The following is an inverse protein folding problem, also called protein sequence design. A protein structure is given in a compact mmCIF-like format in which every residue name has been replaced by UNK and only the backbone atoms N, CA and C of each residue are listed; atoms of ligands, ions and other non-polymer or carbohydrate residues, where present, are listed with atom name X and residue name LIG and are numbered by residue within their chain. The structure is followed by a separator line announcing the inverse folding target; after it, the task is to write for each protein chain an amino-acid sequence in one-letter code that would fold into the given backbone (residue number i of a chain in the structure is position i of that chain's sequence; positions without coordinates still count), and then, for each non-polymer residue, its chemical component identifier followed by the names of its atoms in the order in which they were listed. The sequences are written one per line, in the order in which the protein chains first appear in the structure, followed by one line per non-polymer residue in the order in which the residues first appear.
data_IF_144204851967
#
_entry.id   IF_144204851967
#
_cell.length_a   1.000
_cell.length_b   1.000
_cell.length_c   1.000
_cell.angle_alpha   90.00
_cell.angle_beta   90.00
_cell.angle_gamma   90.00
#
_symmetry.space_group_name_H-M   'P 1'
#
loop_
_entity.id
_entity.type
_entity.pdbx_description
1 polymer ?
#
# COMPACT_ATOMS: atom_id res chain seq x y z
N UNK A 1 38.21 8.86 5.13
CA UNK A 1 38.32 8.21 4.22
C UNK A 1 38.49 9.23 3.11
N UNK A 2 39.66 9.35 2.68
CA UNK A 2 40.31 10.71 1.09
C UNK A 2 39.23 10.08 -0.10
N UNK A 3 38.39 10.44 -0.29
CA UNK A 3 37.04 10.20 -1.32
C UNK A 3 38.04 10.94 -2.38
N UNK A 4 38.47 9.97 -3.58
CA UNK A 4 38.44 10.39 -5.18
C UNK A 4 36.80 11.29 -5.32
N UNK A 5 37.43 11.95 -6.75
CA UNK A 5 35.91 12.93 -7.56
C UNK A 5 35.78 12.12 -7.96
N UNK A 6 34.50 12.18 -8.46
CA UNK A 6 32.94 11.17 -8.94
C UNK A 6 33.54 11.57 -10.63
N UNK A 7 33.90 12.68 -10.79
CA UNK A 7 34.32 12.33 -12.23
C UNK A 7 35.51 12.16 -12.40
N UNK A 8 36.59 11.15 -11.37
CA UNK A 8 38.00 10.59 -11.58
C UNK A 8 37.33 9.18 -11.32
N UNK A 9 36.38 8.80 -11.25
CA UNK A 9 35.84 7.18 -10.73
C UNK A 9 35.76 6.96 -11.51
N UNK A 10 34.39 7.67 -12.77
CA UNK A 10 34.07 7.47 -13.97
C UNK A 10 35.20 7.14 -14.82
N UNK A 11 36.07 7.98 -14.73
CA UNK A 11 36.85 8.24 -16.16
C UNK A 11 37.83 6.35 -15.15
N UNK A 12 38.27 6.53 -14.53
CA UNK A 12 38.52 4.91 -13.37
C UNK A 12 38.11 3.97 -14.25
N UNK A 13 36.47 3.90 -14.14
CA UNK A 13 35.90 2.89 -14.69
C UNK A 13 35.94 2.98 -16.67
N UNK A 14 35.57 3.65 -17.29
CA UNK A 14 35.83 3.78 -18.50
C UNK A 14 37.56 3.28 -19.05
N UNK A 15 38.85 3.31 -18.00
CA UNK A 15 39.67 3.09 -18.29
C UNK A 15 39.36 1.46 -18.00
N UNK A 16 38.81 0.61 -17.13
CA UNK A 16 38.75 -0.75 -16.62
C UNK A 16 38.11 -1.30 -18.06
N UNK A 17 36.74 -0.98 -18.30
CA UNK A 17 36.28 -1.01 -19.47
C UNK A 17 37.06 -1.04 -20.74
N UNK A 18 37.91 -0.29 -20.87
CA UNK A 18 39.05 -0.42 -22.63
C UNK A 18 37.96 0.81 -23.25
N UNK A 19 37.25 1.29 -23.00
CA UNK A 19 36.29 2.77 -23.34
C UNK A 19 37.28 3.89 -23.47
N UNK A 20 38.58 4.17 -22.98
CA UNK A 20 39.03 5.44 -23.37
C UNK A 20 39.57 5.45 -24.45
N UNK A 21 39.98 6.12 -25.70
CA UNK A 21 41.26 6.31 -26.80
C UNK A 21 42.50 6.40 -26.22
N UNK A 22 43.82 5.58 -27.28
CA UNK A 22 44.86 5.66 -26.69
C UNK A 22 45.74 6.70 -26.32
N UNK A 23 45.40 7.75 -26.82
CA UNK A 23 46.11 9.07 -26.32
C UNK A 23 45.87 9.56 -24.56
N UNK A 24 45.11 9.23 -24.45
CA UNK A 24 43.93 9.24 -23.05
C UNK A 24 44.42 8.45 -22.00
N UNK A 25 44.41 7.26 -22.56
CA UNK A 25 45.06 6.04 -21.59
C UNK A 25 46.55 6.53 -21.14
N UNK A 26 46.95 6.37 -22.01
CA UNK A 26 48.77 6.85 -21.85
C UNK A 26 48.56 7.82 -20.25
N UNK A 27 47.95 9.16 -21.00
CA UNK A 27 48.10 10.51 -19.88
C UNK A 27 47.26 9.91 -18.51
N UNK A 28 46.36 8.58 -18.91
CA UNK A 28 45.49 8.76 -16.93
C UNK A 28 46.93 7.18 -17.00
N UNK A 29 47.39 6.50 -17.39
CA UNK A 29 48.51 5.89 -16.70
C UNK A 29 49.73 6.63 -15.94
N UNK A 30 50.14 7.65 -16.42
CA UNK A 30 51.00 8.39 -16.21
C UNK A 30 50.35 8.89 -15.13
N UNK A 31 49.07 9.52 -14.61
CA UNK A 31 48.26 10.22 -13.29
C UNK A 31 48.18 9.31 -12.69
N UNK A 32 47.76 7.82 -12.82
CA UNK A 32 47.77 6.60 -11.59
C UNK A 32 49.09 6.35 -11.04
N UNK A 33 49.74 6.77 -11.80
CA UNK A 33 51.53 6.27 -11.43
C UNK A 33 51.50 7.90 -10.82
N UNK A 34 51.50 8.44 -10.62
CA UNK A 34 51.75 9.85 -9.88
C UNK A 34 51.39 9.80 -8.73
N UNK A 35 49.64 9.04 -8.47
CA UNK A 35 48.58 9.08 -7.82
C UNK A 35 48.35 7.93 -6.57
N UNK A 36 49.02 8.04 -5.67
CA UNK A 36 48.91 6.25 -4.85
C UNK A 36 47.55 6.34 -4.31
N UNK A 37 46.38 7.11 -4.24
CA UNK A 37 45.20 7.15 -4.30
C UNK A 37 44.70 6.33 -5.24
N UNK A 38 44.33 6.85 -6.72
CA UNK A 38 44.10 6.29 -7.56
C UNK A 38 44.58 5.09 -7.78
N UNK A 39 46.17 4.49 -7.82
CA UNK A 39 46.69 3.12 -7.37
C UNK A 39 45.75 2.13 -6.92
N UNK A 40 45.66 2.59 -5.81
CA UNK A 40 45.11 1.82 -4.22
C UNK A 40 43.44 1.76 -5.14
N UNK A 41 42.41 2.49 -5.37
CA UNK A 41 41.61 2.41 -5.87
C UNK A 41 41.38 1.47 -7.17
N UNK A 42 41.68 1.43 -8.13
CA UNK A 42 42.48 0.76 -9.61
C UNK A 42 42.20 -0.91 -8.90
N UNK A 43 43.43 -1.11 -7.92
CA UNK A 43 43.12 -2.17 -6.95
C UNK A 43 42.46 -2.59 -6.73
N UNK A 44 41.48 -1.86 -5.98
CA UNK A 44 40.40 -2.30 -5.22
C UNK A 44 39.42 -2.70 -6.21
N UNK A 45 38.66 -2.05 -7.28
CA UNK A 45 38.24 -2.45 -8.64
C UNK A 45 38.69 -3.59 -9.30
N UNK A 46 39.84 -3.83 -9.83
CA UNK A 46 40.06 -5.45 -9.94
C UNK A 46 39.83 -6.34 -9.89
N UNK A 47 40.13 -6.18 -7.98
CA UNK A 47 39.81 -6.98 -7.18
C UNK A 47 38.37 -7.48 -6.97
N UNK A 48 37.10 -6.40 -7.15
CA UNK A 48 35.81 -6.83 -7.35
C UNK A 48 35.41 -7.44 -8.38
N UNK A 49 36.24 -6.86 -9.49
CA UNK A 49 35.70 -7.55 -11.10
C UNK A 49 36.17 -8.57 -11.00
N UNK A 50 37.46 -9.44 -10.72
CA UNK A 50 37.56 -10.69 -10.66
C UNK A 50 36.69 -11.70 -9.66
N UNK A 51 36.64 -11.12 -8.63
CA UNK A 51 35.59 -11.39 -8.02
C UNK A 51 33.73 -11.92 -9.08
N UNK A 52 33.31 -10.66 -9.58
CA UNK A 52 32.37 -10.63 -10.23
C UNK A 52 32.78 -11.41 -11.48
N UNK A 53 33.99 -11.61 -12.05
CA UNK A 53 33.88 -13.05 -13.10
C UNK A 53 33.71 -14.66 -12.66
N UNK A 54 34.35 -14.53 -11.42
CA UNK A 54 34.25 -15.85 -10.86
C UNK A 54 32.47 -15.71 -10.08
N UNK A 55 31.75 -15.66 -10.07
CA UNK A 55 30.42 -15.61 -9.86
C UNK A 55 29.87 -16.39 -10.83
N UNK A 56 29.45 -17.63 -10.38
CA UNK A 56 28.67 -18.47 -11.72
C UNK A 56 27.53 -17.92 -11.53
N UNK A 57 26.99 -17.40 -12.97
CA UNK A 57 26.07 -16.26 -12.97
C UNK A 57 24.82 -18.00 -12.97
N UNK A 58 23.72 -17.69 -12.19
CA UNK A 58 22.60 -18.71 -12.46
C UNK A 58 21.83 -18.51 -13.79
N UNK A 59 22.09 -19.52 -14.24
CA UNK A 59 21.07 -19.29 -15.72
C UNK A 59 19.49 -19.47 -15.32
N UNK A 60 18.85 -17.85 -15.69
CA UNK A 60 17.73 -18.19 -15.69
C UNK A 60 16.79 -19.36 -16.44
N UNK A 61 15.25 -19.52 -15.41
CA UNK A 61 14.56 -20.68 -16.22
C UNK A 61 14.63 -20.43 -17.35
N UNK A 62 14.30 -21.49 -18.60
CA UNK A 62 14.08 -21.16 -19.72
C UNK A 62 12.96 -20.63 -20.43
N UNK A 63 12.28 -19.90 -19.75
CA UNK A 63 10.83 -18.87 -19.87
C UNK A 63 11.08 -18.41 -19.33
N UNK A 64 12.20 -17.38 -18.49
CA UNK A 64 11.96 -16.36 -17.48
C UNK A 64 12.10 -15.26 -18.55
N UNK A 65 12.15 -14.95 -19.63
CA UNK A 65 12.42 -13.78 -20.77
C UNK A 65 11.00 -13.77 -21.44
N UNK A 66 10.52 -15.02 -21.63
CA UNK A 66 8.86 -14.96 -22.16
C UNK A 66 7.56 -14.68 -20.91
N UNK A 67 8.61 -14.81 -19.15
CA UNK A 67 7.30 -14.59 -18.47
C UNK A 67 7.89 -13.24 -18.03
N UNK A 68 8.95 -12.35 -18.19
CA UNK A 68 9.00 -11.41 -17.86
C UNK A 68 8.52 -10.10 -19.04
N UNK A 69 8.63 -10.92 -20.17
CA UNK A 69 7.79 -9.85 -21.07
C UNK A 69 6.23 -10.00 -21.19
N UNK A 70 5.70 -11.20 -20.99
CA UNK A 70 4.19 -11.32 -20.91
C UNK A 70 3.78 -10.14 -19.40
N UNK A 71 4.50 -10.15 -18.44
CA UNK A 71 3.92 -9.05 -17.45
C UNK A 71 4.91 -7.92 -17.75
N UNK A 72 5.13 -7.26 -18.04
CA UNK A 72 5.53 -6.01 -18.79
C UNK A 72 4.69 -5.10 -18.47
N UNK A 73 3.30 -5.31 -19.58
CA UNK A 73 2.20 -4.62 -19.87
C UNK A 73 1.06 -4.92 -18.59
N UNK A 74 1.14 -5.92 -17.79
CA UNK A 74 0.43 -6.25 -17.11
C UNK A 74 0.56 -5.41 -16.04
N UNK A 75 -0.54 -4.33 -15.85
CA UNK A 75 -0.77 -3.20 -14.70
C UNK A 75 -0.76 -4.38 -13.55
N UNK A 76 0.52 -4.10 -12.36
CA UNK A 76 0.49 -4.48 -11.06
C UNK A 76 -0.87 -5.49 -10.50
N UNK A 77 -1.35 -6.92 -10.51
CA UNK A 77 -2.69 -7.18 -10.53
C UNK A 77 -2.95 -6.48 -9.03
N UNK A 78 -3.77 -5.65 -9.00
CA UNK A 78 -4.33 -4.89 -7.87
C UNK A 78 -5.30 -5.68 -7.05
N UNK A 79 -4.95 -6.22 -5.82
CA UNK A 79 -5.31 -6.94 -5.19
C UNK A 79 -6.56 -6.34 -4.70
N UNK A 80 -7.67 -6.72 -6.10
CA UNK A 80 -8.44 -6.46 -6.15
C UNK A 80 -9.62 -7.58 -5.63
N UNK A 81 -10.56 -7.12 -4.08
CA UNK A 81 -11.45 -8.07 -3.56
C UNK A 81 -12.12 -8.92 -4.40
N UNK A 82 -12.16 -9.44 -4.65
CA UNK A 82 -12.75 -10.69 -5.50
C UNK A 82 -14.26 -10.54 -5.68
N UNK A 83 -14.95 -9.88 -6.59
CA UNK A 83 -16.01 -9.62 -7.12
C UNK A 83 -16.83 -10.14 -6.75
N UNK A 84 -16.61 -11.34 -6.55
CA UNK A 84 -18.42 -12.17 -5.98
C UNK A 84 -18.26 -12.29 -4.24
N UNK A 85 -17.37 -11.33 -3.40
CA UNK A 85 -17.42 -11.38 -1.77
C UNK A 85 -17.70 -9.97 -2.22
N UNK A 86 -17.15 -9.32 -3.05
CA UNK A 86 -18.54 -7.73 -3.03
C UNK A 86 -19.48 -7.95 -3.26
N UNK A 87 -20.24 -8.33 -4.10
CA UNK A 87 -21.50 -8.69 -4.48
C UNK A 87 -22.34 -9.23 -3.34
N UNK A 88 -21.55 -10.48 -2.76
CA UNK A 88 -22.55 -10.93 -1.28
C UNK A 88 -22.50 -10.00 -0.38
N UNK A 89 -21.70 -8.53 -0.17
CA UNK A 89 -21.60 -7.95 0.78
C UNK A 89 -22.72 -6.83 0.25
N UNK A 90 -22.60 -6.68 -0.75
CA UNK A 90 -23.97 -5.62 -1.36
C UNK A 90 -25.28 -6.12 -1.11
N UNK A 91 -25.32 -7.75 -1.33
CA UNK A 91 -26.53 -8.24 -1.38
C UNK A 91 -27.09 -8.43 0.44
N UNK A 92 -25.70 -8.55 1.29
CA UNK A 92 -26.19 -8.43 3.12
C UNK A 92 -26.67 -7.41 3.20
N UNK A 93 -26.15 -6.14 2.95
CA UNK A 93 -26.56 -4.79 3.09
C UNK A 93 -27.81 -4.61 2.95
N UNK A 94 -28.12 -4.68 1.85
CA UNK A 94 -29.30 -4.79 1.06
C UNK A 94 -30.55 -5.43 1.92
N UNK A 95 -30.38 -6.16 2.49
CA UNK A 95 -30.95 -7.48 2.57
C UNK A 95 -31.15 -6.80 4.47
N UNK A 96 -30.43 -5.99 5.07
CA UNK A 96 -30.34 -5.58 6.40
C UNK A 96 -30.89 -4.03 6.06
N UNK A 97 -31.02 -3.21 5.17
CA UNK A 97 -31.30 -2.41 5.41
C UNK A 97 -33.24 -2.81 5.31
N UNK A 98 -33.50 -3.38 4.06
CA UNK A 98 -34.30 -4.11 4.55
C UNK A 98 -35.11 -4.39 5.63
N UNK A 99 -34.54 -5.45 6.48
CA UNK A 99 -35.24 -5.63 7.61
C UNK A 99 -35.03 -4.68 8.93
N UNK A 100 -34.22 -3.74 8.46
CA UNK A 100 -34.52 -2.67 9.39
C UNK A 100 -35.43 -1.68 8.82
N UNK A 101 -35.67 -1.29 7.60
CA UNK A 101 -37.01 -0.48 7.20
C UNK A 101 -38.38 -1.76 7.77
N UNK A 102 -38.41 -2.78 7.49
CA UNK A 102 -39.52 -3.14 8.18
C UNK A 102 -40.04 -3.36 9.35
N UNK A 103 -38.82 -3.12 9.90
CA UNK A 103 -39.06 -3.01 11.64
C UNK A 103 -39.27 -1.38 11.91
N UNK A 104 -39.16 -0.26 11.27
CA UNK A 104 -39.51 0.78 11.38
C UNK A 104 -40.80 0.97 11.23
N UNK A 105 -41.56 0.05 10.06
CA UNK A 105 -43.11 0.43 9.87
C UNK A 105 -43.78 -0.35 11.11
N UNK A 106 -43.11 -0.97 11.86
CA UNK A 106 -43.62 -1.78 12.49
C UNK A 106 -44.36 -1.28 14.10
N UNK A 107 -43.06 0.14 13.90
CA UNK A 107 -43.45 0.97 15.54
C UNK A 107 -42.67 0.72 16.46
N UNK A 108 -42.02 -0.54 16.64
CA UNK A 108 -41.11 -1.18 17.58
C UNK A 108 -40.19 -0.35 18.16
N UNK A 109 -39.99 0.77 17.52
CA UNK A 109 -38.64 1.71 17.76
C UNK A 109 -38.90 3.03 18.29
N UNK A 110 -40.24 3.35 18.09
CA UNK A 110 -41.28 5.05 19.05
C UNK A 110 -40.93 4.91 20.41
N UNK A 111 -40.67 3.98 20.65
CA UNK A 111 -40.27 4.15 22.42
C UNK A 111 -39.29 5.21 22.60
N UNK A 112 -39.59 5.68 23.66
CA UNK A 112 -37.97 6.66 24.21
C UNK A 112 -38.07 5.77 25.65
N UNK A 113 -36.54 5.49 25.35
CA UNK A 113 -36.03 4.41 26.64
C UNK A 113 -35.47 6.08 27.37
N UNK A 114 -35.82 6.10 28.18
CA UNK A 114 -34.97 7.08 29.26
C UNK A 114 -34.55 6.43 30.52
N UNK A 115 -33.21 6.31 30.03
CA UNK A 115 -32.27 5.63 30.56
C UNK A 115 -32.07 6.36 31.77
N UNK A 116 -32.60 6.13 33.27
CA UNK A 116 -32.43 7.10 34.27
C UNK A 116 -31.28 6.47 35.20
N UNK A 117 -30.35 6.84 35.20
CA UNK A 117 -28.68 6.89 35.52
C UNK A 117 -29.05 6.85 37.03
N UNK A 118 -30.41 7.05 38.12
CA UNK A 118 -30.49 6.76 39.60
C UNK A 118 -30.73 5.47 39.91
N UNK A 119 -30.75 4.76 38.53
CA UNK A 119 -31.36 3.36 39.04
C UNK A 119 -30.53 1.93 38.89
N UNK A 120 -29.03 2.32 38.72
CA UNK A 120 -27.87 1.54 38.91
C UNK A 120 -27.93 1.47 40.06
N UNK A 121 -27.31 0.85 40.58
CA UNK A 121 -26.56 0.23 42.03
C UNK A 121 -25.75 0.62 42.66
N UNK A 122 -25.36 1.89 42.39
CA UNK A 122 -24.03 2.16 42.95
C UNK A 122 -24.36 2.07 44.44
N UNK A 123 -23.92 1.44 44.72
CA UNK A 123 -23.22 1.80 46.45
C UNK A 123 -22.75 2.80 47.06
N UNK A 124 -22.67 3.94 47.39
CA UNK A 124 -22.22 4.62 48.25
C UNK A 124 -23.32 6.16 48.68
N UNK A 125 -23.61 5.89 49.51
CA UNK A 125 -24.30 7.25 50.14
C UNK A 125 -23.70 8.91 49.83
N UNK A 126 -23.02 8.52 49.27
CA UNK A 126 -22.50 10.68 49.51
C UNK A 126 -22.68 11.57 48.03
N UNK A 127 -23.69 11.07 46.96
CA UNK A 127 -23.45 11.87 46.20
C UNK A 127 -25.34 11.95 45.50
N UNK A 128 -25.61 13.10 46.51
CA UNK A 128 -27.00 13.30 46.28
C UNK A 128 -27.08 14.58 45.48
N UNK A 129 -26.61 14.33 44.06
CA UNK A 129 -26.68 15.40 43.32
C UNK A 129 -27.27 14.66 42.07
N UNK A 130 -29.31 15.10 41.66
CA UNK A 130 -29.95 14.18 40.92
C UNK A 130 -29.01 14.64 39.57
N UNK A 131 -28.47 13.62 38.77
CA UNK A 131 -27.79 13.50 37.53
C UNK A 131 -28.78 13.36 36.38
N UNK A 132 -28.55 14.52 35.64
CA UNK A 132 -30.16 14.42 34.33
C UNK A 132 -30.42 13.58 33.49
N UNK A 133 -31.50 12.88 33.70
CA UNK A 133 -31.86 12.16 32.67
C UNK A 133 -31.61 12.44 31.33
N UNK A 134 -31.38 11.57 30.55
CA UNK A 134 -31.58 11.83 29.01
C UNK A 134 -32.17 11.28 28.06
N UNK A 135 -33.17 11.37 27.52
CA UNK A 135 -34.11 10.64 26.58
C UNK A 135 -33.61 10.52 25.46
N UNK A 136 -32.98 9.21 25.31
CA UNK A 136 -32.16 8.84 23.74
C UNK A 136 -33.55 8.41 23.37
N UNK A 137 -34.22 8.96 22.51
CA UNK A 137 -35.07 8.55 21.24
C UNK A 137 -34.73 7.19 20.59
N UNK A 138 -35.03 6.00 20.44
CA UNK A 138 -35.19 4.61 19.84
C UNK A 138 -35.38 5.30 17.93
N UNK A 139 -35.98 5.97 17.72
CA UNK A 139 -36.27 6.71 16.69
C UNK A 139 -34.83 7.27 16.19
N UNK A 140 -34.35 7.81 16.83
CA UNK A 140 -32.63 8.56 16.52
C UNK A 140 -32.06 8.02 16.44
N UNK A 141 -31.62 6.80 17.79
CA UNK A 141 -30.41 5.61 17.12
C UNK A 141 -30.55 4.86 15.84
N UNK A 142 -32.12 4.45 15.94
CA UNK A 142 -32.03 3.70 14.22
C UNK A 142 -31.87 4.81 12.96
N UNK A 143 -32.06 6.40 13.00
CA UNK A 143 -32.05 7.24 11.83
C UNK A 143 -30.19 7.30 11.92
N UNK A 144 -29.89 7.21 13.41
CA UNK A 144 -28.40 7.03 12.92
C UNK A 144 -27.82 5.54 12.41
N UNK A 145 -28.46 4.59 12.83
CA UNK A 145 -27.72 3.25 11.96
C UNK A 145 -28.16 2.94 10.58
N UNK A 146 -29.02 3.49 10.51
CA UNK A 146 -29.62 3.58 8.39
C UNK A 146 -28.58 4.06 7.92
N UNK A 147 -28.33 5.67 8.31
CA UNK A 147 -27.27 6.63 7.86
C UNK A 147 -26.10 5.94 7.24
N UNK A 148 -25.40 5.36 9.22
CA UNK A 148 -23.99 4.57 8.90
C UNK A 148 -24.64 3.25 7.73
N UNK A 149 -25.38 2.75 7.49
CA UNK A 149 -25.71 1.36 6.32
C UNK A 149 -25.62 2.01 5.03
N UNK A 150 -25.98 3.13 4.72
CA UNK A 150 -26.18 3.93 3.49
C UNK A 150 -25.16 4.42 3.22
N UNK A 151 -24.13 5.02 3.97
CA UNK A 151 -22.65 4.97 3.90
C UNK A 151 -21.47 3.98 3.43
N UNK A 152 -22.53 2.76 4.42
CA UNK A 152 -21.50 1.36 4.02
C UNK A 152 -21.85 1.42 2.72
N UNK A 153 -23.03 1.18 2.27
CA UNK A 153 -23.64 0.28 1.06
C UNK A 153 -23.21 1.17 -0.15
N UNK A 154 -22.78 2.90 0.01
CA UNK A 154 -22.34 3.88 -0.97
C UNK A 154 -20.65 3.03 -0.68
N UNK A 155 -20.15 2.90 0.15
CA UNK A 155 -18.41 2.49 0.11
C UNK A 155 -18.54 1.46 -1.06
N UNK A 156 -19.01 0.39 -0.51
CA UNK A 156 -19.22 -0.96 -1.01
C UNK A 156 -19.55 -0.83 -2.71
N UNK A 157 -20.53 0.08 -3.44
CA UNK A 157 -21.06 0.18 -4.00
C UNK A 157 -19.55 0.97 -4.95
N UNK A 158 -19.41 1.58 -4.74
CA UNK A 158 -18.08 2.53 -5.27
C UNK A 158 -17.16 1.31 -5.69
N UNK A 159 -16.54 0.63 -4.22
CA UNK A 159 -15.48 -0.26 -4.76
C UNK A 159 -15.66 -1.71 -5.23
N UNK A 160 -16.85 -2.14 -5.20
CA UNK A 160 -17.34 -3.67 -5.67
C UNK A 160 -17.49 -3.47 -6.77
N UNK A 161 -18.70 -2.58 -7.51
CA UNK A 161 -18.96 -2.37 -8.53
C UNK A 161 -18.55 -1.68 -9.35
N UNK A 162 -18.56 0.02 -9.82
CA UNK A 162 -18.20 1.20 -10.04
C UNK A 162 -16.73 1.20 -10.77
N UNK A 163 -15.65 0.40 -9.83
CA UNK A 163 -14.45 0.61 -9.97
C UNK A 163 -14.36 -0.34 -11.08
N UNK A 164 -14.55 -1.32 -10.89
CA UNK A 164 -14.14 -2.62 -11.64
C UNK A 164 -14.41 -2.47 -12.69
N UNK A 165 -15.79 -1.91 -12.81
CA UNK A 165 -16.67 -1.42 -14.05
C UNK A 165 -15.83 -0.31 -15.39
N UNK A 166 -15.19 0.54 -14.54
CA UNK A 166 -14.44 1.47 -15.49
C UNK A 166 -13.24 0.75 -15.44
N UNK A 167 -12.84 -0.02 -14.81
CA UNK A 167 -11.16 -0.42 -15.34
C UNK A 167 -11.63 -1.23 -16.35
N UNK A 168 -12.50 -1.96 -16.44
CA UNK A 168 -12.70 -3.22 -17.21
C UNK A 168 -12.85 -1.96 -18.88
N UNK A 169 -13.10 -1.01 -18.83
CA UNK A 169 -13.36 0.16 -19.73
C UNK A 169 -12.61 0.93 -20.45
N UNK A 170 -11.63 0.88 -19.50
CA UNK A 170 -10.47 1.98 -20.16
C UNK A 170 -9.25 0.44 -20.60
N UNK A 171 -9.62 -0.88 -20.08
CA UNK A 171 -8.67 -1.71 -21.27
C UNK A 171 -9.12 -2.37 -22.37
N UNK A 172 -10.57 -2.06 -22.74
CA UNK A 172 -10.90 -2.41 -23.84
C UNK A 172 -10.92 -1.32 -24.69
#
# INVERSE_FOLDING_TARGET
MKRISQAQEDKLLDYLDGNLDAIVEKQFEDEISSNVLLKTRLEELRAMNAIFQNLSLEQPSKNFTEQVMMKLDSAPASSTWSIRNGVLLLVGVLAALGAISLLLTTGIFDSTTTINLNQSELPNKILREQLPSFTLSGKLMINIIILLNIVLAWIVLDRTILRPYFQRRMQA
#
